data_IF_502823485968
#
_entry.id   IF_502823485968
#
_cell.length_a   1.000
_cell.length_b   1.000
_cell.length_c   1.000
_cell.angle_alpha   90.00
_cell.angle_beta   90.00
_cell.angle_gamma   90.00
#
_symmetry.space_group_name_H-M   'P 1'
#
loop_
_entity.id
_entity.type
_entity.pdbx_description
1 polymer ?
#
# COMPACT_ATOMS: atom_id res chain seq x y z
N UNK A 1 -10.43 -24.99 22.86
CA UNK A 1 -10.26 -23.60 22.05
C UNK A 1 -11.07 -23.04 21.29
N UNK A 2 -11.10 -21.22 21.34
CA UNK A 2 -12.56 -20.75 21.08
C UNK A 2 -12.74 -21.24 19.90
N UNK A 3 -13.45 -21.27 19.08
CA UNK A 3 -14.33 -21.85 17.52
C UNK A 3 -13.15 -20.35 16.44
N UNK A 4 -13.18 -21.01 15.18
CA UNK A 4 -11.95 -19.80 14.81
C UNK A 4 -13.14 -18.48 14.71
N UNK A 5 -14.47 -18.76 14.62
CA UNK A 5 -15.18 -17.64 13.81
C UNK A 5 -15.38 -16.67 15.16
N UNK A 6 -15.38 -17.17 16.59
CA UNK A 6 -15.24 -16.29 17.42
C UNK A 6 -14.13 -15.45 17.49
N UNK A 7 -13.08 -15.58 16.93
CA UNK A 7 -11.69 -14.29 16.97
C UNK A 7 -11.88 -13.56 16.06
N UNK A 8 -12.93 -13.43 15.08
CA UNK A 8 -13.47 -12.24 14.15
C UNK A 8 -13.54 -11.11 14.61
N UNK A 9 -12.75 -10.03 15.09
CA UNK A 9 -12.65 -8.95 15.77
C UNK A 9 -13.59 -8.18 15.28
N UNK A 10 -14.19 -8.32 14.03
CA UNK A 10 -15.20 -7.46 12.83
C UNK A 10 -15.99 -8.61 12.31
N UNK A 11 -17.12 -8.44 12.24
CA UNK A 11 -18.22 -9.44 11.52
C UNK A 11 -18.66 -9.01 10.09
N UNK A 12 -17.52 -10.48 9.80
CA UNK A 12 -18.22 -10.67 8.02
C UNK A 12 -19.81 -9.64 7.63
N UNK A 13 -19.47 -9.10 6.85
CA UNK A 13 -20.85 -8.52 6.41
C UNK A 13 -21.06 -7.19 7.08
N UNK A 14 -20.48 -6.80 7.84
CA UNK A 14 -21.01 -5.29 8.57
C UNK A 14 -19.70 -4.27 8.16
N UNK A 15 -20.03 -3.15 8.58
CA UNK A 15 -19.37 -1.80 8.36
C UNK A 15 -18.33 -1.93 8.83
N UNK A 16 -16.86 -1.19 8.42
CA UNK A 16 -15.99 -1.39 8.89
C UNK A 16 -15.15 -0.79 10.18
N UNK A 17 -14.76 -1.08 11.15
CA UNK A 17 -14.70 0.12 12.26
C UNK A 17 -13.84 1.63 12.02
N UNK A 18 -12.44 1.19 11.23
CA UNK A 18 -11.63 2.23 11.23
C UNK A 18 -11.43 2.86 9.50
N UNK A 19 -12.25 2.31 8.36
CA UNK A 19 -12.33 3.00 6.63
C UNK A 19 -13.93 3.09 7.05
N UNK A 20 -14.47 2.56 7.50
CA UNK A 20 -15.84 2.88 7.61
C UNK A 20 -16.75 2.64 6.50
N UNK A 21 -15.91 1.56 5.47
CA UNK A 21 -16.83 1.22 4.57
C UNK A 21 -17.65 -0.48 4.84
N UNK A 22 -18.43 -1.08 4.11
CA UNK A 22 -19.44 -1.76 4.47
C UNK A 22 -19.64 -2.63 2.92
N UNK A 23 -20.23 -3.93 3.11
CA UNK A 23 -19.60 -5.03 1.88
C UNK A 23 -20.48 -4.76 0.53
N UNK A 24 -20.08 -4.82 -0.65
CA UNK A 24 -20.36 -4.45 -1.82
C UNK A 24 -19.69 -2.78 -2.22
N UNK A 25 -19.11 -2.22 -1.11
CA UNK A 25 -18.68 -1.08 -1.45
C UNK A 25 -17.48 -0.66 -1.89
N UNK A 26 -16.62 -1.65 -2.09
CA UNK A 26 -15.26 -2.19 -2.71
C UNK A 26 -15.48 -3.06 -3.84
N UNK A 27 -14.61 -2.77 -4.89
CA UNK A 27 -14.21 -3.65 -5.90
C UNK A 27 -12.52 -4.76 -5.61
N UNK A 28 -13.01 -5.48 -7.03
CA UNK A 28 -11.79 -6.70 -6.23
C UNK A 28 -10.51 -5.98 -6.39
N UNK A 29 -9.87 -5.12 -7.63
CA UNK A 29 -8.73 -4.60 -7.35
C UNK A 29 -8.84 -3.37 -6.92
N UNK A 30 -7.89 -3.00 -6.03
CA UNK A 30 -7.72 -1.82 -5.23
C UNK A 30 -6.28 -1.38 -5.14
N UNK A 31 -6.55 0.21 -5.64
CA UNK A 31 -5.49 0.86 -5.29
C UNK A 31 -5.02 1.40 -4.24
N UNK A 32 -3.84 1.21 -3.33
CA UNK A 32 -3.98 1.84 -1.83
C UNK A 32 -2.72 3.36 -1.97
N UNK A 33 -2.98 4.29 -2.13
CA UNK A 33 -1.97 5.44 -1.69
C UNK A 33 -1.83 5.63 -0.25
N UNK A 34 -0.67 5.87 0.13
CA UNK A 34 -0.87 6.42 1.92
C UNK A 34 -1.60 8.00 1.65
N UNK A 35 -1.78 8.70 1.09
CA UNK A 35 -2.20 10.02 0.67
C UNK A 35 -3.71 10.20 0.62
N UNK A 36 -4.66 10.92 1.19
CA UNK A 36 -5.73 10.60 1.03
C UNK A 36 -6.70 11.20 -0.37
N UNK A 37 -5.61 12.46 -0.55
CA UNK A 37 -5.75 13.23 -1.43
C UNK A 37 -5.39 12.64 -3.02
N UNK A 38 -4.83 12.04 -2.70
CA UNK A 38 -4.08 11.12 -4.17
C UNK A 38 -5.48 10.14 -4.99
N UNK A 39 -6.56 10.06 -3.44
CA UNK A 39 -7.77 9.23 -3.83
C UNK A 39 -8.67 10.12 -4.84
N UNK A 40 -8.71 11.09 -4.50
CA UNK A 40 -9.69 12.04 -5.52
C UNK A 40 -8.79 12.32 -6.55
N UNK A 41 -7.46 12.35 -6.71
CA UNK A 41 -6.34 12.48 -8.27
C UNK A 41 -6.93 10.87 -8.59
N UNK A 42 -6.95 9.83 -8.27
CA UNK A 42 -7.33 8.70 -8.75
C UNK A 42 -8.63 8.68 -9.07
N UNK A 43 -9.81 8.83 -8.39
CA UNK A 43 -10.68 8.88 -8.64
C UNK A 43 -10.99 9.91 -9.94
N UNK A 44 -10.60 10.91 -10.10
CA UNK A 44 -10.51 12.21 -11.15
C UNK A 44 -10.46 11.21 -12.67
N UNK A 45 -9.17 9.82 -12.90
CA UNK A 45 -9.03 8.98 -13.85
C UNK A 45 -10.32 8.02 -14.28
N UNK A 46 -11.27 7.88 -13.41
CA UNK A 46 -12.29 7.30 -13.49
C UNK A 46 -13.37 7.29 -14.68
N UNK A 47 -13.78 6.61 -15.50
CA UNK A 47 -15.01 6.89 -16.43
C UNK A 47 -16.08 7.65 -15.65
N UNK A 48 -16.49 6.99 -14.77
CA UNK A 48 -17.72 7.42 -13.45
C UNK A 48 -16.92 7.26 -12.27
N UNK A 49 -17.68 7.00 -11.12
CA UNK A 49 -17.39 7.12 -9.75
C UNK A 49 -18.81 6.72 -9.23
N UNK A 50 -19.06 5.83 -8.80
CA UNK A 50 -19.87 4.81 -8.19
C UNK A 50 -20.09 5.66 -7.02
N UNK A 51 -19.25 5.80 -5.94
CA UNK A 51 -18.86 6.35 -4.37
C UNK A 51 -17.65 6.66 -4.22
N UNK A 52 -17.88 7.82 -3.20
CA UNK A 52 -16.67 7.77 -2.44
C UNK A 52 -17.24 8.40 -1.15
N UNK A 53 -16.07 7.88 0.05
CA UNK A 53 -15.96 8.06 0.95
C UNK A 53 -15.20 8.42 2.11
N UNK A 54 -14.99 9.17 3.17
CA UNK A 54 -14.31 9.50 4.13
C UNK A 54 -14.35 9.01 5.55
N UNK A 55 -13.34 8.42 6.60
CA UNK A 55 -14.15 8.22 8.15
C UNK A 55 -12.75 8.14 8.24
N UNK A 56 -12.38 8.80 9.82
CA UNK A 56 -11.23 9.07 10.18
C UNK A 56 -10.19 9.61 9.60
N UNK A 57 -9.16 8.73 9.33
CA UNK A 57 -8.08 9.74 8.47
C UNK A 57 -7.98 8.65 7.00
N UNK A 58 -8.66 8.03 6.85
CA UNK A 58 -9.19 6.82 5.65
C UNK A 58 -10.17 7.57 4.42
N UNK A 59 -9.89 7.90 2.94
CA UNK A 59 -10.37 8.40 1.68
C UNK A 59 -10.39 6.64 1.04
N UNK A 60 -11.52 6.77 0.22
CA UNK A 60 -11.87 6.10 -0.46
C UNK A 60 -12.80 6.31 -2.04
N UNK A 61 -12.68 5.83 -2.68
CA UNK A 61 -13.51 5.97 -4.00
C UNK A 61 -13.45 4.70 -4.69
N UNK A 62 -14.84 4.53 -5.50
CA UNK A 62 -15.15 3.12 -5.98
C UNK A 62 -15.87 3.69 -7.49
N UNK A 63 -15.47 2.99 -8.52
CA UNK A 63 -15.62 3.36 -9.86
C UNK A 63 -15.45 2.55 -10.91
N UNK A 64 -15.75 2.91 -12.15
CA UNK A 64 -15.45 2.32 -13.47
C UNK A 64 -14.44 2.84 -14.18
N UNK A 65 -12.97 2.26 -14.75
CA UNK A 65 -11.99 2.63 -15.25
C UNK A 65 -11.60 1.65 -16.39
N UNK A 66 -12.31 1.81 -17.70
CA UNK A 66 -12.07 1.23 -19.12
C UNK A 66 -13.25 -0.24 -18.37
N UNK A 67 -14.54 0.06 -18.72
CA UNK A 67 -15.05 -1.22 -17.87
C UNK A 67 -14.94 -1.61 -16.72
N UNK A 68 -13.29 -1.77 -16.16
CA UNK A 68 -13.36 -2.50 -14.97
C UNK A 68 -13.71 -1.88 -13.73
N UNK A 69 -14.48 -2.52 -12.99
CA UNK A 69 -15.02 -1.80 -11.33
C UNK A 69 -13.45 -2.10 -10.50
N UNK A 70 -12.95 -0.65 -9.76
CA UNK A 70 -11.73 -0.20 -9.19
C UNK A 70 -12.10 0.48 -8.10
N UNK A 71 -11.34 0.37 -7.15
CA UNK A 71 -11.30 1.11 -5.73
C UNK A 71 -9.89 1.82 -5.58
N UNK A 72 -10.01 3.11 -4.68
CA UNK A 72 -9.24 3.17 -4.44
C UNK A 72 -8.91 3.89 -3.09
N UNK A 73 -8.28 3.40 -1.56
CA UNK A 73 -8.62 3.39 -0.84
C UNK A 73 -6.93 4.34 -0.01
N UNK A 74 -6.94 4.85 1.01
CA UNK A 74 -6.35 5.95 1.42
C UNK A 74 -5.57 4.83 2.93
N UNK A 75 -4.21 4.86 2.99
CA UNK A 75 -4.11 3.67 4.40
C UNK A 75 -3.52 4.67 4.99
N UNK A 76 -3.26 5.95 5.13
CA UNK A 76 -2.31 7.18 6.33
C UNK A 76 -0.64 7.03 6.07
N UNK A 77 -0.45 6.78 7.25
CA UNK A 77 0.81 6.65 7.28
C UNK A 77 1.76 5.86 7.99
N UNK A 78 2.65 4.88 7.86
CA UNK A 78 3.31 3.63 8.70
C UNK A 78 2.44 2.06 8.35
N UNK A 79 2.90 1.45 8.80
CA UNK A 79 2.75 -0.30 8.57
C UNK A 79 1.65 -0.35 9.28
N UNK A 80 1.30 -0.20 10.86
CA UNK A 80 0.36 -0.23 11.40
C UNK A 80 -0.93 0.21 10.95
N UNK A 81 -1.25 1.41 10.17
CA UNK A 81 -2.40 1.87 9.46
C UNK A 81 -2.32 0.94 8.06
N UNK A 82 -1.57 0.43 7.45
CA UNK A 82 -1.34 -0.59 6.22
C UNK A 82 -2.45 -1.33 6.87
N UNK A 83 -1.80 -2.52 7.75
CA UNK A 83 -2.13 -3.88 8.15
C UNK A 83 -3.97 -3.46 8.88
N UNK A 84 -4.22 -2.38 9.23
CA UNK A 84 -5.58 -2.33 9.63
C UNK A 84 -6.71 -2.16 7.81
N UNK A 85 -6.08 -1.37 7.45
CA UNK A 85 -6.79 -1.01 6.08
C UNK A 85 -7.19 -2.44 5.42
N UNK A 86 -5.94 -3.25 5.26
CA UNK A 86 -5.99 -4.46 4.72
C UNK A 86 -6.56 -5.34 5.03
N UNK A 87 -6.57 -5.77 6.87
CA UNK A 87 -7.59 -6.56 7.40
C UNK A 87 -8.80 -6.15 7.09
N UNK A 88 -9.24 -4.80 7.65
CA UNK A 88 -10.54 -4.40 7.06
C UNK A 88 -10.93 -4.76 5.82
N UNK A 89 -10.33 -4.53 4.83
CA UNK A 89 -10.47 -5.02 2.76
C UNK A 89 -10.97 -6.27 3.00
N UNK A 90 -10.11 -7.59 3.17
CA UNK A 90 -10.13 -8.42 3.71
C UNK A 90 -11.33 -8.95 4.15
N UNK A 91 -12.01 -8.13 5.35
CA UNK A 91 -13.52 -9.02 5.76
C UNK A 91 -14.42 -8.62 5.02
N UNK A 92 -14.53 -7.35 3.70
CA UNK A 92 -15.44 -7.20 3.19
C UNK A 92 -15.01 -7.78 1.36
N UNK A 93 -13.92 -7.92 0.80
CA UNK A 93 -13.63 -8.64 -0.60
C UNK A 93 -12.60 -9.97 -0.27
N UNK A 94 -13.48 -10.99 -0.68
CA UNK A 94 -12.86 -12.49 -0.96
C UNK A 94 -11.40 -12.78 -1.45
N UNK A 95 -10.86 -11.88 -2.35
CA UNK A 95 -9.84 -11.93 -3.52
C UNK A 95 -9.65 -10.64 -3.83
N UNK A 96 -9.39 -9.51 -3.02
CA UNK A 96 -8.60 -8.51 -3.40
C UNK A 96 -7.35 -8.96 -4.20
N UNK A 97 -7.14 -8.04 -5.10
CA UNK A 97 -5.72 -7.24 -5.56
C UNK A 97 -5.57 -6.04 -5.44
N UNK A 98 -4.55 -5.94 -4.71
CA UNK A 98 -3.70 -4.97 -3.86
C UNK A 98 -2.51 -4.33 -4.88
N UNK A 99 -2.73 -3.11 -5.06
CA UNK A 99 -1.60 -2.52 -5.98
C UNK A 99 -1.25 -1.33 -5.08
N UNK A 100 0.22 -1.15 -4.54
CA UNK A 100 0.33 -0.26 -3.13
C UNK A 100 0.54 1.22 -4.53
N UNK A 101 -0.04 2.56 -4.30
CA UNK A 101 0.36 3.66 -5.45
C UNK A 101 1.35 4.56 -4.05
N UNK A 102 2.66 4.94 -4.32
CA UNK A 102 3.01 5.49 -2.96
C UNK A 102 4.60 6.66 -3.66
N UNK A 103 4.74 7.18 -3.33
CA UNK A 103 6.44 7.94 -3.51
C UNK A 103 7.68 7.05 -2.57
N UNK A 104 8.88 7.13 -3.53
CA UNK A 104 9.91 6.19 -2.32
C UNK A 104 11.50 7.13 -2.75
N UNK A 105 12.00 7.28 -1.85
CA UNK A 105 13.34 7.38 -2.45
C UNK A 105 14.50 6.92 -2.95
N UNK A 106 14.73 7.24 -3.75
CA UNK A 106 16.40 6.18 -4.59
C UNK A 106 17.23 5.72 -3.66
N UNK A 107 17.52 4.85 -3.42
CA UNK A 107 18.83 4.07 -2.83
C UNK A 107 19.98 3.55 -3.78
N UNK A 108 19.45 3.56 -5.58
CA UNK A 108 20.46 3.67 -6.57
C UNK A 108 20.61 4.67 -7.27
N UNK A 109 22.12 4.67 -7.85
CA UNK A 109 22.29 5.90 -8.57
C UNK A 109 21.70 5.78 -10.02
N UNK A 110 21.75 7.13 -10.46
CA UNK A 110 21.26 6.69 -11.83
C UNK A 110 19.59 6.94 -12.20
N UNK A 111 19.10 6.95 -10.98
CA UNK A 111 17.49 6.90 -10.41
C UNK A 111 16.98 8.60 -10.86
N UNK A 112 16.10 8.95 -11.17
CA UNK A 112 15.51 10.38 -11.46
C UNK A 112 14.36 10.99 -10.83
N UNK A 113 13.52 11.84 -10.20
CA UNK A 113 12.75 12.28 -10.54
C UNK A 113 11.55 12.18 -11.35
N UNK A 114 10.55 11.34 -10.56
CA UNK A 114 9.70 10.62 -11.63
C UNK A 114 9.65 9.28 -12.43
N UNK A 115 10.81 8.62 -12.08
CA UNK A 115 10.71 7.84 -12.43
C UNK A 115 10.14 6.71 -11.38
N UNK A 116 9.42 5.77 -12.25
CA UNK A 116 8.69 4.59 -11.70
C UNK A 116 9.30 3.48 -10.80
N UNK A 117 9.32 2.78 -9.75
CA UNK A 117 9.79 1.63 -9.08
C UNK A 117 8.81 0.59 -9.02
N UNK A 118 8.99 -0.42 -9.65
CA UNK A 118 8.28 -1.57 -9.56
C UNK A 118 8.90 -2.71 -8.86
N UNK A 119 8.44 -2.47 -7.51
CA UNK A 119 8.61 -3.33 -6.17
C UNK A 119 8.58 -4.86 -6.75
N UNK A 120 9.80 -5.58 -6.97
CA UNK A 120 9.86 -7.39 -6.94
C UNK A 120 9.66 -8.00 -5.37
N UNK A 121 10.26 -7.12 -4.62
CA UNK A 121 9.71 -7.58 -3.01
C UNK A 121 10.59 -6.59 -2.06
N UNK A 122 10.53 -6.27 -0.83
CA UNK A 122 10.78 -5.82 0.19
C UNK A 122 11.91 -6.07 0.91
N UNK A 123 12.76 -5.65 1.53
CA UNK A 123 13.26 -5.73 3.02
C UNK A 123 12.12 -5.06 3.86
N UNK A 124 11.82 -6.01 4.63
CA UNK A 124 11.52 -6.03 6.01
C UNK A 124 12.65 -5.15 7.40
N UNK A 125 12.35 -4.02 7.08
CA UNK A 125 12.55 -3.45 8.25
C UNK A 125 11.83 -2.60 9.67
N UNK A 126 10.63 -3.43 9.14
CA UNK A 126 9.05 -2.74 10.03
C UNK A 126 8.75 -4.17 11.25
N UNK A 127 7.91 -4.41 12.03
CA UNK A 127 7.69 -5.37 12.73
C UNK A 127 6.16 -5.69 12.98
N UNK A 128 5.57 -4.88 12.25
CA UNK A 128 3.71 -5.37 11.85
C UNK A 128 3.87 -6.67 11.68
N UNK A 129 4.06 -7.11 10.22
CA UNK A 129 4.16 -8.28 9.87
C UNK A 129 4.91 -9.15 10.43
N UNK A 130 5.39 -9.00 11.33
CA UNK A 130 5.99 -10.33 11.83
C UNK A 130 4.38 -10.56 12.83
N UNK A 131 3.45 -10.14 13.24
CA UNK A 131 2.35 -10.81 13.32
C UNK A 131 1.61 -11.50 12.69
N UNK A 132 1.86 -11.76 11.49
CA UNK A 132 1.09 -12.55 10.47
C UNK A 132 1.84 -13.33 9.59
N UNK A 133 3.18 -13.29 9.53
CA UNK A 133 4.36 -14.17 8.93
C UNK A 133 5.37 -14.32 9.80
N UNK A 134 5.83 -15.50 9.38
CA UNK A 134 7.06 -15.38 10.11
C UNK A 134 8.68 -14.63 9.48
N UNK A 135 9.38 -14.25 10.08
CA UNK A 135 10.79 -13.26 10.53
C UNK A 135 11.45 -13.67 8.95
N UNK A 136 11.59 -14.87 8.74
CA UNK A 136 12.20 -15.44 7.47
C UNK A 136 10.94 -15.12 6.32
N UNK A 137 9.92 -15.34 6.37
CA UNK A 137 9.24 -15.06 5.21
C UNK A 137 9.34 -14.41 4.17
N UNK A 138 10.03 -14.28 3.15
CA UNK A 138 10.10 -13.46 2.03
C UNK A 138 9.11 -12.21 1.37
N UNK A 139 8.68 -10.99 1.82
CA UNK A 139 8.55 -9.78 1.19
C UNK A 139 8.42 -10.36 -0.69
N UNK A 140 7.87 -10.90 -1.18
CA UNK A 140 7.97 -10.89 -2.62
C UNK A 140 6.67 -10.41 -3.14
N UNK A 141 6.41 -9.28 -3.99
CA UNK A 141 5.46 -9.24 -4.66
C UNK A 141 4.47 -10.36 -5.55
N UNK A 142 3.42 -10.53 -6.08
CA UNK A 142 2.61 -11.36 -7.12
C UNK A 142 3.39 -11.22 -8.24
N UNK A 143 4.00 -12.19 -8.67
CA UNK A 143 4.84 -12.14 -10.17
C UNK A 143 3.65 -11.41 -11.43
N UNK A 144 2.59 -12.01 -11.60
CA UNK A 144 1.95 -11.44 -12.79
C UNK A 144 1.41 -9.60 -12.49
N UNK A 145 0.95 -9.25 -11.26
CA UNK A 145 0.85 -8.17 -10.75
C UNK A 145 2.64 -7.43 -11.46
N UNK A 146 3.44 -7.58 -11.24
CA UNK A 146 5.07 -7.20 -11.53
C UNK A 146 4.68 -6.90 -12.97
N UNK A 147 4.46 -8.04 -13.68
CA UNK A 147 4.18 -8.39 -15.17
C UNK A 147 3.66 -7.34 -15.75
N UNK A 148 2.43 -7.41 -15.51
CA UNK A 148 1.33 -6.34 -15.81
C UNK A 148 1.59 -4.85 -16.01
N UNK A 149 2.35 -4.22 -14.37
CA UNK A 149 2.71 -3.08 -14.22
C UNK A 149 4.23 -2.48 -15.33
N UNK A 150 4.77 -3.54 -15.20
CA UNK A 150 6.09 -3.43 -16.39
C UNK A 150 5.45 -3.39 -17.67
N UNK A 151 4.52 -4.23 -17.89
CA UNK A 151 3.61 -3.78 -19.86
C UNK A 151 2.85 -2.30 -19.63
N UNK A 152 2.47 -2.02 -18.79
CA UNK A 152 1.72 -1.15 -18.46
C UNK A 152 2.87 0.33 -18.47
N UNK A 153 4.44 0.21 -17.90
CA UNK A 153 5.24 1.17 -17.91
C UNK A 153 5.68 1.60 -19.18
N UNK A 154 5.82 0.53 -19.67
CA UNK A 154 6.49 0.00 -21.37
C UNK A 154 5.16 0.65 -22.13
N UNK A 155 4.19 0.23 -22.42
CA UNK A 155 3.04 0.83 -22.90
C UNK A 155 2.56 2.50 -23.08
N UNK A 156 3.28 2.78 -21.81
CA UNK A 156 3.16 4.12 -21.61
C UNK A 156 4.31 5.06 -22.05
N UNK A 157 5.23 4.46 -22.28
CA UNK A 157 7.10 4.94 -22.43
C UNK A 157 7.60 5.56 -21.31
N UNK A 158 6.78 5.25 -19.88
CA UNK A 158 7.52 5.41 -18.86
C UNK A 158 8.58 5.14 -18.72
N UNK A 159 9.30 5.62 -18.30
CA UNK A 159 10.87 5.22 -17.52
C UNK A 159 10.74 4.24 -16.24
N UNK A 160 10.93 2.86 -15.93
CA UNK A 160 10.74 2.20 -14.66
C UNK A 160 12.14 1.70 -14.76
N UNK A 161 12.56 1.09 -13.04
CA UNK A 161 13.05 0.26 -12.68
C UNK A 161 12.57 -0.40 -11.69
N UNK A 162 12.71 -1.85 -11.78
CA UNK A 162 12.55 -2.99 -10.96
C UNK A 162 13.25 -3.61 -10.12
N UNK A 163 12.81 -3.99 -8.97
CA UNK A 163 13.82 -4.18 -7.74
C UNK A 163 13.30 -4.29 -6.32
N UNK A 164 14.44 -4.78 -5.60
CA UNK A 164 13.86 -4.91 -4.16
C UNK A 164 13.55 -3.09 -3.39
N UNK A 165 12.61 -3.27 -2.62
CA UNK A 165 12.40 -1.90 -2.40
C UNK A 165 12.99 -2.25 -0.80
N UNK A 166 12.64 -0.96 0.28
CA UNK A 166 12.70 -1.26 1.98
C UNK A 166 11.90 -0.78 2.36
N UNK A 167 11.25 -1.17 3.23
CA UNK A 167 9.83 -0.75 4.26
C UNK A 167 10.54 -0.65 5.58
N UNK A 168 10.77 0.76 6.23
CA UNK A 168 11.19 1.51 7.37
C UNK A 168 10.02 1.70 8.14
N UNK A 169 9.80 1.22 9.94
CA UNK A 169 8.99 2.09 10.32
C UNK A 169 9.55 3.19 11.24
N UNK A 170 9.29 4.75 10.67
CA UNK A 170 9.63 6.10 10.98
C UNK A 170 10.43 6.52 9.27
N UNK A 171 10.13 7.60 9.36
CA UNK A 171 10.65 8.85 8.25
C UNK A 171 11.65 9.07 8.06
N UNK A 172 12.55 9.67 8.93
CA UNK A 172 13.19 10.46 9.61
C UNK A 172 14.88 9.78 9.91
N UNK A 173 14.85 8.63 11.09
CA UNK A 173 15.62 7.93 11.53
C UNK A 173 16.14 6.95 10.20
N UNK A 174 15.09 6.46 9.97
CA UNK A 174 14.81 4.86 9.48
C UNK A 174 16.01 5.85 7.74
N UNK A 175 16.24 6.74 7.73
CA UNK A 175 16.45 7.44 6.55
C UNK A 175 17.88 7.73 6.33
N UNK A 176 18.34 8.15 7.77
CA UNK A 176 19.33 9.04 8.26
C UNK A 176 19.21 10.29 7.72
N UNK A 177 17.72 10.91 8.37
CA UNK A 177 17.87 12.37 7.86
C UNK A 177 18.12 13.12 9.37
N UNK A 178 19.47 13.62 9.33
CA UNK A 178 19.65 14.63 10.77
C UNK A 178 18.27 15.46 10.94
N UNK A 179 17.83 15.22 12.60
CA UNK A 179 17.11 16.33 13.61
C UNK A 179 17.87 16.65 14.49
N UNK A 180 18.18 18.40 14.45
CA UNK A 180 18.66 18.57 15.49
C UNK A 180 18.91 18.27 16.80
N UNK A 181 17.76 17.80 17.29
CA UNK A 181 17.73 17.72 18.59
C UNK A 181 17.56 16.16 18.72
N UNK A 182 17.46 15.53 18.04
CA UNK A 182 17.35 14.02 17.81
C UNK A 182 18.18 13.09 17.25
N UNK A 183 19.09 12.67 18.16
CA UNK A 183 20.28 12.11 17.59
C UNK A 183 19.69 10.42 16.82
N UNK A 184 20.59 10.10 15.54
CA UNK A 184 19.81 8.75 14.88
C UNK A 184 20.84 7.98 15.08
N UNK A 185 20.62 6.64 15.61
CA UNK A 185 21.03 5.80 15.86
C UNK A 185 21.96 5.13 15.14
N UNK A 186 21.38 4.80 13.72
CA UNK A 186 21.77 4.42 12.05
C UNK A 186 22.28 5.21 10.96
N UNK A 187 23.18 5.95 11.54
CA UNK A 187 22.73 7.33 10.03
C UNK A 187 23.33 7.13 8.62
N UNK A 188 23.59 5.93 8.86
CA UNK A 188 23.63 5.23 7.37
C UNK A 188 23.27 4.37 6.33
N UNK A 189 22.14 3.65 7.53
CA UNK A 189 21.43 2.89 7.02
C UNK A 189 21.04 2.81 5.60
N UNK A 190 20.32 3.81 5.22
CA UNK A 190 20.37 3.78 3.18
C UNK A 190 21.08 3.55 2.63
N UNK A 191 22.38 3.91 3.25
CA UNK A 191 23.99 3.59 2.04
C UNK A 191 24.08 2.07 2.38
N UNK A 192 23.62 1.29 3.04
CA UNK A 192 24.37 -0.02 3.75
C UNK A 192 22.46 -1.17 2.92
N UNK A 193 21.72 -0.07 2.40
CA UNK A 193 20.87 -1.10 1.75
C UNK A 193 20.91 -0.59 0.52
N UNK A 194 22.01 0.34 -0.37
CA UNK A 194 22.52 0.25 -1.54
C UNK A 194 23.44 -0.81 -2.06
#
# INVERSE_FOLDING_TARGET
>A
MPNADERVAVPAGERQYHIGLGPGELADYILLPGDQDRVERVASRFDSVERTHRHREFASATGLYKGLRVSCVSTGIGTDNVEIVISEILALVERPTFIRIGSCGALQPGMELGDLVISTGSVRLETTTNWFVHEGYPAVAHYEAVVALVEAAEGLGQRYHTGITATAPGFYGAKGRPIPQLPIRYPDLAADLA
#
